data_IF_858151241087
#
_entry.id   IF_858151241087
#
_cell.length_a   1.000
_cell.length_b   1.000
_cell.length_c   1.000
_cell.angle_alpha   90.00
_cell.angle_beta   90.00
_cell.angle_gamma   90.00
#
_symmetry.space_group_name_H-M   'P 1'
#
loop_
_entity.id
_entity.type
_entity.pdbx_description
1 polymer ?
#
# COMPACT_ATOMS: atom_id res chain seq x y z
N UNK A 1 -16.05 -5.51 4.69
CA UNK A 1 -16.42 -5.83 6.12
C UNK A 1 -15.29 -4.20 6.55
N UNK A 2 -16.09 -3.16 7.08
CA UNK A 2 -15.45 -2.21 7.85
C UNK A 2 -14.93 -2.53 8.84
N UNK A 3 -13.16 -2.26 8.53
CA UNK A 3 -12.64 -2.55 9.89
C UNK A 3 -11.69 -0.88 10.20
N UNK A 4 -10.74 -1.14 11.18
CA UNK A 4 -10.08 -0.10 11.95
C UNK A 4 -8.17 0.20 10.90
N UNK A 5 -8.05 1.48 10.75
CA UNK A 5 -7.01 1.39 10.21
C UNK A 5 -6.06 1.80 11.35
N UNK A 6 -4.88 1.16 11.32
CA UNK A 6 -3.74 1.77 11.90
C UNK A 6 -2.51 1.73 10.95
N UNK A 7 -1.82 2.89 10.17
CA UNK A 7 -1.15 2.98 9.49
C UNK A 7 -1.51 2.17 7.84
N UNK A 8 -0.95 1.29 8.18
CA UNK A 8 -1.48 0.46 6.47
C UNK A 8 -2.00 -0.46 6.70
N UNK A 9 -2.31 -1.09 8.26
CA UNK A 9 -2.97 -2.30 8.39
C UNK A 9 -4.41 -2.08 8.59
N UNK A 10 -5.09 -3.38 8.24
CA UNK A 10 -6.80 -2.82 8.52
C UNK A 10 -6.73 -4.09 9.77
N UNK A 11 -7.46 -3.68 11.04
CA UNK A 11 -7.73 -4.53 12.53
C UNK A 11 -9.40 -4.66 11.46
N UNK A 12 -10.04 -5.64 12.51
CA UNK A 12 -11.43 -6.32 12.25
C UNK A 12 -11.84 -5.60 13.72
N UNK A 13 -11.12 -5.16 14.96
CA UNK A 13 -11.84 -4.74 15.84
C UNK A 13 -10.79 -3.31 16.39
N UNK A 14 -11.98 -2.22 16.82
CA UNK A 14 -10.79 -1.24 18.10
C UNK A 14 -10.35 -1.85 19.28
N UNK A 15 -10.28 -2.88 19.83
CA UNK A 15 -9.03 -3.32 20.73
C UNK A 15 -7.93 -3.91 20.06
N UNK A 16 -8.19 -4.49 18.67
CA UNK A 16 -6.91 -5.03 18.45
C UNK A 16 -6.21 -3.72 17.41
N UNK A 17 -6.83 -2.76 17.30
CA UNK A 17 -6.62 -1.56 16.48
C UNK A 17 -5.50 -0.93 17.66
N UNK A 18 -5.93 -0.80 18.47
CA UNK A 18 -5.70 0.26 19.90
C UNK A 18 -4.63 -0.74 20.69
N UNK A 19 -4.70 -2.04 20.90
CA UNK A 19 -3.41 -2.99 21.49
C UNK A 19 -2.25 -2.99 20.00
N UNK A 20 -2.59 -3.09 19.05
CA UNK A 20 -1.37 -2.59 18.26
C UNK A 20 -0.59 -0.99 18.43
N UNK A 21 -1.25 -0.29 18.30
CA UNK A 21 -0.83 1.33 18.15
C UNK A 21 -0.44 1.53 19.50
N UNK A 22 -0.77 1.10 20.64
CA UNK A 22 -0.38 1.26 22.03
C UNK A 22 0.80 0.54 21.66
N UNK A 23 1.53 -0.78 21.38
CA UNK A 23 2.57 -1.45 21.28
C UNK A 23 3.29 -1.02 20.83
N UNK A 24 3.39 0.31 19.77
CA UNK A 24 4.06 0.75 19.17
C UNK A 24 4.84 2.40 20.03
N UNK A 25 4.16 2.49 20.71
CA UNK A 25 4.58 4.06 21.24
C UNK A 25 5.38 4.17 22.15
N UNK A 26 6.74 4.75 21.92
CA UNK A 26 7.99 4.57 22.52
C UNK A 26 7.63 4.87 24.41
N UNK A 27 8.40 4.32 24.49
CA UNK A 27 8.35 5.02 26.44
C UNK A 27 9.25 6.11 26.48
N UNK A 28 9.03 6.95 27.04
CA UNK A 28 9.82 8.34 27.20
C UNK A 28 9.96 8.97 28.47
N UNK A 29 11.59 9.08 28.96
CA UNK A 29 11.60 9.92 30.27
C UNK A 29 11.45 10.83 30.26
N UNK A 30 10.55 11.18 31.17
CA UNK A 30 10.06 12.92 31.71
C UNK A 30 11.55 13.32 32.37
N UNK A 31 10.84 14.94 32.04
CA UNK A 31 12.25 16.09 32.94
C UNK A 31 12.13 15.87 34.45
N UNK A 32 11.52 14.89 35.17
CA UNK A 32 11.34 14.68 36.55
C UNK A 32 12.00 13.50 36.90
N UNK A 33 12.51 12.40 35.64
CA UNK A 33 13.05 11.06 35.79
C UNK A 33 12.04 9.83 35.97
N UNK A 34 10.70 10.21 35.93
CA UNK A 34 9.99 9.34 35.07
C UNK A 34 9.56 8.65 34.26
N UNK A 35 9.76 7.02 34.39
CA UNK A 35 9.45 6.70 33.16
C UNK A 35 7.87 6.67 32.79
N UNK A 36 7.52 7.19 31.41
CA UNK A 36 6.40 7.25 31.13
C UNK A 36 5.98 6.02 30.05
N UNK A 37 5.42 5.15 30.42
CA UNK A 37 4.84 3.60 29.19
C UNK A 37 3.55 3.94 29.27
N UNK A 38 2.61 3.53 28.20
CA UNK A 38 1.77 2.83 27.94
C UNK A 38 1.46 1.51 28.61
N UNK A 39 0.21 1.43 29.58
CA UNK A 39 0.20 0.21 30.56
C UNK A 39 -1.36 0.05 30.05
N UNK A 40 -1.39 -1.80 29.97
CA UNK A 40 -2.76 -1.98 30.17
C UNK A 40 -3.61 -2.78 31.54
N UNK A 41 -4.35 -2.01 31.73
CA UNK A 41 -5.19 -1.57 32.62
C UNK A 41 -6.39 -2.58 32.92
N UNK A 42 -6.31 -3.77 32.97
CA UNK A 42 -7.66 -4.92 32.48
C UNK A 42 -7.98 -4.50 30.95
N UNK A 43 -9.14 -4.28 30.66
CA UNK A 43 -9.38 -3.78 29.36
C UNK A 43 -9.10 -2.56 28.59
N UNK A 44 -8.47 -1.98 29.31
CA UNK A 44 -8.25 -0.06 28.73
C UNK A 44 -6.68 0.24 29.08
N UNK A 45 -6.32 0.80 27.82
CA UNK A 45 -4.96 1.67 27.75
C UNK A 45 -4.80 2.62 28.74
N UNK A 46 -3.93 2.69 29.25
CA UNK A 46 -3.23 3.97 30.41
C UNK A 46 -2.23 4.42 29.78
N UNK A 47 -2.19 5.98 29.58
CA UNK A 47 -0.81 6.44 29.18
C UNK A 47 -0.43 7.64 30.11
N UNK A 48 0.44 8.12 30.90
CA UNK A 48 0.67 8.61 31.98
C UNK A 48 -0.13 9.26 32.74
N UNK A 49 -0.88 8.22 33.22
CA UNK A 49 -1.86 7.73 34.34
C UNK A 49 -3.56 8.24 33.97
N UNK A 50 -3.40 8.62 31.97
CA UNK A 50 -4.57 9.15 31.66
C UNK A 50 -5.79 7.81 30.71
N UNK A 51 -7.09 7.46 30.76
CA UNK A 51 -7.14 6.42 30.03
C UNK A 51 -7.00 6.60 27.96
N UNK A 52 -6.64 5.83 27.50
CA UNK A 52 -6.52 6.07 26.24
C UNK A 52 -7.56 6.06 25.29
N UNK A 53 -8.42 6.89 24.29
CA UNK A 53 -9.43 6.64 23.40
C UNK A 53 -9.20 7.18 22.42
N UNK A 54 -8.79 6.03 21.67
CA UNK A 54 -8.24 6.19 20.04
C UNK A 54 -9.69 6.06 19.23
N UNK A 55 -9.49 7.08 18.20
CA UNK A 55 -10.62 7.13 17.11
C UNK A 55 -9.85 6.41 16.33
N UNK A 56 -10.03 5.49 15.20
CA UNK A 56 -9.43 5.13 14.04
C UNK A 56 -10.38 5.29 12.74
N UNK A 57 -10.07 5.59 11.56
CA UNK A 57 -10.36 5.98 10.71
C UNK A 57 -11.05 4.53 9.86
N UNK A 58 -11.95 4.40 9.31
CA UNK A 58 -12.70 2.81 8.50
C UNK A 58 -11.83 2.51 7.24
N UNK A 59 -11.25 1.13 7.55
CA UNK A 59 -10.66 0.62 6.68
C UNK A 59 -11.82 -0.52 5.83
N UNK A 60 -11.46 -0.70 4.26
CA UNK A 60 -11.82 -1.80 3.76
C UNK A 60 -11.00 -2.51 2.94
N UNK A 61 -10.49 -3.51 3.49
CA UNK A 61 -9.50 -4.38 2.44
C UNK A 61 -9.79 -4.65 1.08
N UNK A 62 -11.39 -5.23 1.24
CA UNK A 62 -12.25 -5.50 -0.31
C UNK A 62 -11.68 -4.37 -1.15
N UNK A 63 -12.37 -3.40 -0.67
CA UNK A 63 -11.99 -1.47 -1.42
C UNK A 63 -11.24 -1.66 -1.76
N UNK A 64 -9.60 -1.20 -1.65
CA UNK A 64 -8.43 -0.94 -1.37
C UNK A 64 -7.75 -2.22 -2.66
N UNK A 65 -8.24 -3.52 -2.27
CA UNK A 65 -8.22 -4.36 -3.10
C UNK A 65 -8.51 -4.13 -4.99
N UNK A 66 -9.66 -4.20 -4.80
CA UNK A 66 -10.72 -3.49 -5.74
C UNK A 66 -9.91 -2.40 -6.70
N UNK A 67 -9.81 -1.08 -6.07
CA UNK A 67 -8.91 -0.16 -6.27
C UNK A 67 -7.92 -0.42 -7.25
N UNK A 68 -6.54 -1.12 -6.42
CA UNK A 68 -5.77 -1.69 -7.27
C UNK A 68 -5.69 -2.48 -7.97
N UNK A 69 -6.44 -3.64 -8.05
CA UNK A 69 -6.84 -4.21 -9.28
C UNK A 69 -7.08 -2.97 -10.62
N UNK A 70 -7.73 -2.29 -10.48
CA UNK A 70 -8.97 -1.46 -11.52
C UNK A 70 -7.48 -0.26 -11.73
N UNK A 71 -6.64 -0.33 -11.23
CA UNK A 71 -5.74 0.78 -11.60
C UNK A 71 -4.11 0.12 -12.27
N UNK A 72 -4.38 -0.69 -11.76
CA UNK A 72 -3.43 -1.50 -12.34
C UNK A 72 -3.63 -2.48 -13.06
N UNK A 73 -4.64 -2.95 -13.45
CA UNK A 73 -5.22 -3.68 -14.97
C UNK A 73 -4.87 -2.51 -15.69
N UNK A 74 -5.51 -0.93 -16.05
CA UNK A 74 -5.61 -0.24 -17.04
C UNK A 74 -3.61 0.26 -17.35
N UNK A 75 -3.27 0.42 -15.99
CA UNK A 75 -1.40 0.68 -16.45
C UNK A 75 -1.08 -0.88 -17.44
N UNK A 76 -1.09 -1.34 -16.81
CA UNK A 76 -1.13 -2.76 -17.86
C UNK A 76 -1.64 -2.70 -19.09
N UNK A 77 -2.60 -2.35 -19.65
CA UNK A 77 -3.33 -2.38 -21.06
C UNK A 77 -2.55 -1.22 -21.21
N UNK A 78 -2.53 0.14 -21.01
CA UNK A 78 -1.24 0.71 -21.80
C UNK A 78 -0.08 0.42 -22.24
N UNK A 79 0.65 -0.63 -21.13
CA UNK A 79 1.88 -0.44 -21.62
C UNK A 79 2.15 -1.84 -22.64
N UNK A 80 1.05 -2.69 -22.50
CA UNK A 80 0.65 -3.43 -23.54
C UNK A 80 0.39 -2.99 -24.61
N UNK A 81 -0.06 -1.95 -24.78
CA UNK A 81 -0.67 -0.98 -26.61
C UNK A 81 0.69 -0.35 -26.62
N UNK A 82 1.63 0.31 -25.83
CA UNK A 82 2.78 0.64 -26.44
C UNK A 82 3.98 -0.05 -26.32
N UNK A 83 3.86 -1.24 -26.32
CA UNK A 83 4.55 -2.61 -26.39
C UNK A 83 4.32 -3.44 -28.04
N UNK A 84 3.06 -3.24 -27.93
CA UNK A 84 2.61 -3.89 -28.93
C UNK A 84 2.77 -3.19 -30.72
N UNK A 85 2.85 -1.63 -30.60
CA UNK A 85 3.41 -0.56 -31.35
C UNK A 85 4.79 -0.62 -31.56
N UNK A 86 5.70 -0.91 -30.71
CA UNK A 86 6.93 -1.13 -30.57
C UNK A 86 7.44 -2.17 -31.25
N UNK A 87 6.36 -3.52 -30.97
CA UNK A 87 7.15 -4.73 -31.90
C UNK A 87 6.95 -4.52 -33.28
N UNK A 88 5.19 -3.30 -33.88
CA UNK A 88 4.69 -4.05 -35.17
C UNK A 88 6.06 -2.63 -35.88
N UNK A 89 6.29 -1.76 -35.04
CA UNK A 89 7.35 -0.90 -35.71
C UNK A 89 9.06 -1.06 -36.26
N UNK A 90 8.73 -2.20 -35.08
CA UNK A 90 10.60 -3.20 -35.19
C UNK A 90 10.54 -4.53 -36.73
N UNK A 91 9.23 -5.05 -36.29
CA UNK A 91 8.26 -5.67 -37.59
C UNK A 91 8.97 -5.22 -39.15
N UNK A 92 7.72 -4.20 -39.07
CA UNK A 92 7.68 -3.52 -40.58
C UNK A 92 9.45 -2.76 -41.03
N UNK A 93 9.87 -2.24 -40.14
CA UNK A 93 11.06 -1.90 -40.48
C UNK A 93 12.63 -3.03 -40.83
N UNK A 94 12.31 -4.23 -40.09
CA UNK A 94 13.23 -5.60 -40.21
C UNK A 94 12.40 -6.27 -42.04
N UNK A 95 11.02 -5.87 -42.31
CA UNK A 95 10.33 -6.10 -43.64
C UNK A 95 11.33 -5.22 -44.57
N UNK A 96 11.25 -3.93 -44.41
CA UNK A 96 11.49 -3.20 -45.32
C UNK A 96 12.81 -3.24 -46.12
N UNK A 97 13.70 -3.50 -44.38
CA UNK A 97 15.30 -3.54 -44.83
C UNK A 97 15.48 -4.62 -45.76
N UNK A 98 14.69 -6.00 -45.56
CA UNK A 98 15.19 -7.35 -46.37
C UNK A 98 14.47 -7.26 -47.82
N UNK A 99 13.58 -6.38 -48.21
CA UNK A 99 13.09 -6.00 -49.01
C UNK A 99 14.04 -5.06 -50.52
N UNK A 100 14.72 -4.29 -49.53
CA UNK A 100 15.66 -3.03 -49.94
C UNK A 100 16.97 -4.54 -50.46
N UNK A 101 17.45 -4.73 -49.70
CA UNK A 101 18.60 -6.14 -50.02
C UNK A 101 18.28 -6.68 -50.84
N UNK A 102 17.45 -7.17 -51.14
CA UNK A 102 17.16 -8.42 -52.19
C UNK A 102 17.03 -7.44 -53.58
N UNK A 103 16.48 -6.53 -53.80
CA UNK A 103 16.45 -5.59 -54.44
C UNK A 103 18.32 -5.18 -55.16
N UNK A 104 18.85 -4.76 -54.76
CA UNK A 104 20.41 -4.71 -54.43
C UNK A 104 21.38 -5.66 -55.03
N UNK A 105 20.55 -7.02 -55.04
CA UNK A 105 21.57 -8.47 -55.47
C UNK A 105 21.25 -8.33 -56.98
N UNK A 106 20.19 -8.06 -57.82
CA UNK A 106 20.02 -8.38 -59.00
C UNK A 106 20.74 -7.09 -60.13
#
# INVERSE_FOLDING_TARGET
MSGYRVGFQCFGSVEAATDYQMSLVVPTITADGSLVYPVKKGDKWHFAGQEVNLSFASCDPAKDFEDGAMISGSLIVLCAVAYGFRILNDFIKRMMIEKYHESETI
#
